data_IF_980304859930
#
_entry.id   IF_980304859930
#
_cell.length_a   1.000
_cell.length_b   1.000
_cell.length_c   1.000
_cell.angle_alpha   90.00
_cell.angle_beta   90.00
_cell.angle_gamma   90.00
#
_symmetry.space_group_name_H-M   'P 1'
#
loop_
_entity.id
_entity.type
_entity.pdbx_description
1 polymer ?
#
# COMPACT_ATOMS: atom_id res chain seq x y z
N UNK A 1 -43.14 -0.31 3.21
CA UNK A 1 -41.91 -0.20 3.78
C UNK A 1 -41.07 -1.39 2.80
N UNK A 2 -39.97 -0.88 2.32
CA UNK A 2 -38.96 -1.52 1.35
C UNK A 2 -37.28 -0.29 0.96
N UNK A 3 -37.38 0.08 1.65
CA UNK A 3 -36.03 1.46 1.28
C UNK A 3 -34.62 1.09 2.11
N UNK A 4 -34.76 -0.12 2.92
CA UNK A 4 -33.43 0.17 3.85
C UNK A 4 -32.66 -0.85 3.61
N UNK A 5 -33.01 -2.19 2.68
CA UNK A 5 -32.14 -3.03 2.65
C UNK A 5 -30.69 -2.85 2.14
N UNK A 6 -30.95 -1.69 1.03
CA UNK A 6 -30.27 -2.11 -0.61
C UNK A 6 -28.72 -1.40 0.22
N UNK A 7 -29.02 -0.78 1.21
CA UNK A 7 -27.50 0.32 1.28
C UNK A 7 -26.47 -0.56 2.31
N UNK A 8 -26.97 -1.04 3.24
CA UNK A 8 -26.08 -1.41 3.93
C UNK A 8 -25.28 -2.90 3.63
N UNK A 9 -25.67 -3.48 2.67
CA UNK A 9 -24.89 -4.77 2.07
C UNK A 9 -23.87 -3.84 0.92
N UNK A 10 -24.42 -3.25 0.45
CA UNK A 10 -23.49 -2.38 -0.75
C UNK A 10 -22.61 -1.61 -0.17
N UNK A 11 -22.93 -1.00 1.24
CA UNK A 11 -21.90 -0.32 1.82
C UNK A 11 -20.40 -1.29 2.70
N UNK A 12 -20.97 -2.17 3.04
CA UNK A 12 -20.45 -3.28 3.21
C UNK A 12 -19.59 -3.93 2.65
N UNK A 13 -19.96 -4.45 1.09
CA UNK A 13 -18.82 -5.02 0.07
C UNK A 13 -18.14 -4.05 -0.68
N UNK A 14 -18.33 -2.65 -0.78
CA UNK A 14 -17.45 -1.80 -0.68
C UNK A 14 -15.91 -1.52 -0.09
N UNK A 15 -16.25 -1.55 1.10
CA UNK A 15 -15.59 -1.05 2.26
C UNK A 15 -14.34 -2.72 2.11
N UNK A 16 -15.34 -3.80 1.95
CA UNK A 16 -14.30 -5.17 1.89
C UNK A 16 -13.41 -4.70 1.00
N UNK A 17 -13.98 -4.07 -0.33
CA UNK A 17 -13.23 -4.39 -1.24
C UNK A 17 -11.89 -3.27 -1.69
N UNK A 18 -12.45 -2.58 -0.52
CA UNK A 18 -11.39 -1.27 -0.68
C UNK A 18 -10.20 -1.66 0.23
N UNK A 19 -10.72 -2.78 1.44
CA UNK A 19 -9.71 -3.08 2.46
C UNK A 19 -8.79 -4.20 1.38
N UNK A 20 -9.20 -5.20 0.33
CA UNK A 20 -8.73 -6.22 0.17
C UNK A 20 -7.60 -5.83 -1.27
N UNK A 21 -8.06 -4.49 -1.62
CA UNK A 21 -7.33 -3.45 -2.39
C UNK A 21 -6.21 -2.86 -1.95
N UNK A 22 -6.27 -2.09 -0.66
CA UNK A 22 -5.40 -1.61 0.29
C UNK A 22 -4.49 -2.52 0.85
N UNK A 23 -4.56 -4.00 0.89
CA UNK A 23 -4.00 -5.02 1.25
C UNK A 23 -3.03 -5.94 0.17
N UNK A 24 -3.55 -5.36 -0.72
CA UNK A 24 -2.66 -5.62 -2.21
C UNK A 24 -1.35 -4.67 -2.50
N UNK A 25 -2.51 -4.02 -2.27
CA UNK A 25 -0.86 -2.54 -2.92
C UNK A 25 0.06 -2.63 -1.19
N UNK A 26 -0.65 -2.25 -0.09
CA UNK A 26 0.53 -2.14 0.89
C UNK A 26 1.38 -4.03 1.12
N UNK A 27 1.15 -4.62 0.42
CA UNK A 27 1.71 -5.97 0.47
C UNK A 27 2.57 -5.99 -0.60
N UNK A 28 2.75 -5.13 -1.86
CA UNK A 28 3.36 -5.05 -2.82
C UNK A 28 4.47 -4.09 -2.82
N UNK A 29 4.02 -2.63 -1.70
CA UNK A 29 5.07 -1.95 -1.63
C UNK A 29 5.94 -2.05 -0.58
N UNK A 30 5.53 -2.86 0.83
CA UNK A 30 6.51 -3.36 1.60
C UNK A 30 7.19 -4.13 1.22
N UNK A 31 7.19 -4.82 0.25
CA UNK A 31 8.25 -6.06 -0.33
C UNK A 31 8.97 -5.68 -0.94
N UNK A 32 8.99 -4.59 -1.18
CA UNK A 32 10.05 -3.32 -1.55
C UNK A 32 10.68 -2.48 -1.19
N UNK A 33 10.32 -2.48 0.17
CA UNK A 33 11.20 -1.45 1.11
C UNK A 33 10.39 -0.08 0.78
N UNK A 34 9.34 0.19 0.30
CA UNK A 34 9.15 1.28 0.66
C UNK A 34 8.03 1.43 1.81
N UNK A 35 8.06 2.87 2.39
CA UNK A 35 7.69 2.99 3.99
C UNK A 35 6.37 3.85 3.54
N UNK A 36 4.75 3.78 4.43
CA UNK A 36 4.08 4.22 4.56
C UNK A 36 4.19 5.99 4.10
N UNK A 37 4.68 6.63 4.15
CA UNK A 37 5.35 8.25 4.42
C UNK A 37 5.73 8.07 2.64
N UNK A 38 6.47 7.28 2.33
CA UNK A 38 6.62 7.43 1.02
C UNK A 38 6.19 7.22 -0.17
N UNK A 39 5.03 5.99 0.11
CA UNK A 39 3.87 6.00 -0.37
C UNK A 39 2.81 6.96 -0.31
N UNK A 40 2.57 8.10 0.18
CA UNK A 40 1.52 8.59 0.81
C UNK A 40 2.53 9.95 -0.29
N UNK A 41 3.90 10.07 -0.67
CA UNK A 41 4.36 11.41 -1.52
C UNK A 41 4.55 10.86 -2.41
N UNK A 42 4.28 9.70 -3.20
CA UNK A 42 4.41 9.79 -4.39
C UNK A 42 3.23 10.12 -5.63
N UNK A 43 3.99 10.83 -6.39
CA UNK A 43 3.13 11.74 -7.54
C UNK A 43 2.03 10.47 -7.94
N UNK A 44 0.86 11.05 -8.24
CA UNK A 44 -0.39 10.63 -8.66
C UNK A 44 -0.08 9.12 -10.04
N UNK A 45 0.76 9.57 -10.72
CA UNK A 45 0.90 8.79 -12.13
C UNK A 45 1.82 7.86 -11.50
N UNK A 46 2.78 7.66 -10.80
CA UNK A 46 3.58 7.03 -9.74
C UNK A 46 2.57 5.56 -9.01
N UNK A 47 1.63 6.14 -8.37
CA UNK A 47 0.44 6.03 -7.38
C UNK A 47 -0.30 4.86 -8.51
N UNK A 48 -0.19 5.35 -9.32
CA UNK A 48 -1.28 4.72 -10.69
C UNK A 48 -0.57 3.67 -11.88
N UNK A 49 0.43 3.38 -11.86
CA UNK A 49 1.46 2.32 -11.87
C UNK A 49 2.10 1.14 -10.85
N UNK A 50 2.19 2.05 -9.51
CA UNK A 50 2.27 1.01 -8.38
C UNK A 50 1.04 -0.22 -8.43
N UNK A 51 0.17 0.63 -8.26
CA UNK A 51 -1.09 0.02 -8.36
C UNK A 51 -1.73 -1.34 -9.35
N UNK A 52 -1.24 -1.06 -10.65
CA UNK A 52 -1.01 -2.02 -11.49
C UNK A 52 -0.10 -2.90 -11.92
N UNK A 53 0.97 -2.74 -10.86
CA UNK A 53 1.95 -3.61 -10.98
C UNK A 53 1.99 -4.26 -9.65
N UNK A 54 1.04 -4.33 -8.73
CA UNK A 54 0.10 -5.24 -8.02
C UNK A 54 -0.97 -5.88 -8.04
N UNK A 55 -1.28 -6.05 -9.55
CA UNK A 55 -2.15 -6.62 -9.90
C UNK A 55 -3.66 -5.58 -9.72
N UNK A 56 -3.73 -4.62 -9.06
CA UNK A 56 -5.09 -3.90 -8.96
C UNK A 56 -5.34 -2.82 -9.74
N UNK A 57 -6.40 -2.68 -9.96
CA UNK A 57 -7.23 -1.50 -10.50
C UNK A 57 -6.42 -0.03 -9.89
N UNK A 58 -6.35 0.86 -9.72
CA UNK A 58 -5.45 2.23 -8.86
C UNK A 58 -7.06 2.51 -8.57
N UNK A 59 -6.81 3.05 -7.16
CA UNK A 59 -7.87 3.40 -6.28
C UNK A 59 -7.91 4.95 -6.76
N UNK A 60 -9.73 5.22 -6.96
CA UNK A 60 -10.09 6.19 -7.01
C UNK A 60 -9.85 7.33 -6.48
N UNK A 61 -9.88 6.76 -4.90
CA UNK A 61 -9.59 7.82 -3.90
C UNK A 61 -8.37 7.80 -2.85
N UNK A 62 -8.01 8.66 -2.05
CA UNK A 62 -6.96 8.90 -1.77
C UNK A 62 -6.76 7.90 -0.17
N UNK A 63 -8.22 8.20 0.31
CA UNK A 63 -8.42 6.76 1.43
C UNK A 63 -7.99 5.78 1.33
N UNK A 64 -8.20 4.96 0.01
CA UNK A 64 -7.40 3.31 -0.34
C UNK A 64 -6.34 3.84 0.32
N UNK A 65 -5.07 4.91 -0.09
CA UNK A 65 -4.01 4.87 -0.35
C UNK A 65 -3.49 4.96 1.34
N UNK A 66 -3.78 5.71 1.70
CA UNK A 66 -4.10 5.83 3.16
C UNK A 66 -4.02 4.93 4.54
N UNK A 67 -5.24 3.86 3.95
CA UNK A 67 -5.18 2.36 4.49
C UNK A 67 -4.08 1.58 4.15
N UNK A 68 -3.77 1.70 2.78
CA UNK A 68 -2.33 0.80 2.55
C UNK A 68 -1.24 1.58 3.36
N UNK A 69 -0.92 2.64 3.05
CA UNK A 69 0.02 3.33 4.25
C UNK A 69 0.54 2.83 6.11
N UNK A 70 -1.05 2.68 6.50
CA UNK A 70 -1.27 2.05 7.90
C UNK A 70 -0.59 0.85 8.50
N UNK A 71 -1.15 -0.32 6.73
CA UNK A 71 -0.94 -1.47 7.09
C UNK A 71 0.66 -1.55 6.45
N UNK A 72 1.20 -0.83 5.98
CA UNK A 72 2.39 -0.90 5.92
C UNK A 72 3.56 -0.40 7.33
N UNK A 73 3.17 0.83 8.01
CA UNK A 73 3.32 0.80 9.61
C UNK A 73 3.27 -0.26 10.27
N UNK A 74 1.81 -0.83 10.07
CA UNK A 74 1.96 -2.15 11.16
C UNK A 74 2.74 -3.06 10.91
N UNK A 75 2.85 -3.45 9.19
CA UNK A 75 4.02 -4.69 9.15
C UNK A 75 5.27 -3.67 9.62
N UNK A 76 5.92 -2.85 9.14
CA UNK A 76 6.98 -2.52 9.62
C UNK A 76 7.16 -2.58 11.36
N UNK A 77 6.69 -2.68 11.88
CA UNK A 77 6.35 -2.62 13.81
C UNK A 77 6.61 -4.18 14.00
N UNK A 78 5.69 -5.06 13.42
CA UNK A 78 5.59 -6.54 13.55
C UNK A 78 7.04 -6.87 12.83
N UNK A 79 7.41 -6.64 11.69
CA UNK A 79 8.99 -6.95 11.55
C UNK A 79 10.30 -7.04 12.45
N UNK A 80 10.11 -5.48 12.69
CA UNK A 80 10.83 -4.73 13.81
C UNK A 80 10.70 -5.82 14.93
N UNK A 81 9.71 -6.16 15.57
CA UNK A 81 9.45 -7.34 16.74
C UNK A 81 9.85 -8.39 16.73
N UNK A 82 9.87 -9.11 15.40
CA UNK A 82 9.77 -10.51 14.56
C UNK A 82 11.19 -10.61 13.64
N UNK A 83 12.22 -9.94 14.15
CA UNK A 83 13.91 -10.30 13.00
C UNK A 83 14.19 -11.28 12.75
N UNK A 84 13.64 -12.79 13.24
CA UNK A 84 13.96 -13.98 13.16
C UNK A 84 13.00 -14.80 11.94
N UNK A 85 11.47 -13.75 11.93
CA UNK A 85 10.30 -14.54 11.40
C UNK A 85 10.80 -13.93 9.49
N UNK A 86 10.91 -15.42 8.78
CA UNK A 86 11.33 -15.22 7.15
C UNK A 86 10.11 -14.00 6.77
N UNK A 87 8.55 -14.29 7.27
CA UNK A 87 7.72 -13.00 6.63
C UNK A 87 8.06 -11.71 7.71
N UNK A 88 9.36 -11.65 8.08
CA UNK A 88 9.80 -10.26 8.50
C UNK A 88 11.00 -9.37 7.18
N UNK A 89 11.08 -10.13 6.35
CA UNK A 89 12.23 -10.28 5.20
C UNK A 89 11.73 -9.57 4.68
N UNK A 90 11.80 -8.48 3.73
CA UNK A 90 11.35 -7.97 2.49
C UNK A 90 12.10 -8.35 1.28
N UNK A 91 11.37 -9.13 0.06
CA UNK A 91 12.09 -9.86 -0.89
C UNK A 91 12.84 -8.71 -1.88
N UNK A 92 12.18 -7.55 -2.00
CA UNK A 92 12.59 -6.78 -3.71
C UNK A 92 12.31 -5.25 -3.06
N UNK A 93 13.51 -5.20 -2.22
CA UNK A 93 14.16 -4.18 -1.66
C UNK A 93 14.92 -3.45 -2.88
N UNK A 94 15.42 -3.74 -3.95
CA UNK A 94 16.61 -3.87 -4.64
C UNK A 94 15.55 -3.05 -6.24
N UNK A 95 14.63 -3.15 -6.05
CA UNK A 95 13.16 -2.51 -6.76
C UNK A 95 12.84 -1.23 -6.10
N UNK A 96 13.08 -0.72 -4.92
CA UNK A 96 12.80 0.80 -4.70
C UNK A 96 12.90 1.75 -5.30
N UNK A 97 14.48 1.35 -5.98
CA UNK A 97 14.16 2.69 -6.53
C UNK A 97 13.51 3.28 -8.16
N UNK A 98 12.93 1.96 -8.51
CA UNK A 98 12.11 2.13 -9.59
C UNK A 98 10.85 3.00 -9.27
N UNK A 99 10.28 3.10 -8.25
CA UNK A 99 9.52 3.83 -7.25
C UNK A 99 9.83 5.12 -6.75
N UNK A 100 10.72 5.06 -5.68
CA UNK A 100 11.42 5.93 -5.25
C UNK A 100 12.48 6.66 -4.94
N UNK A 101 12.63 7.38 -5.89
CA UNK A 101 13.83 8.17 -6.48
C UNK A 101 15.23 8.85 -5.20
N UNK A 102 16.31 8.02 -4.58
CA UNK A 102 16.95 8.44 -3.75
C UNK A 102 17.53 9.69 -3.71
N UNK A 103 17.13 10.26 -2.76
CA UNK A 103 18.16 11.88 -2.82
C UNK A 103 19.27 12.48 -3.59
N UNK A 104 19.92 13.02 -4.36
CA UNK A 104 20.63 12.99 -5.24
C UNK A 104 22.09 13.46 -4.24
N UNK A 105 22.85 12.50 -3.68
CA UNK A 105 24.01 13.54 -2.79
C UNK A 105 24.75 14.70 -3.68
N UNK A 106 24.86 15.90 -3.30
CA UNK A 106 26.08 16.26 -4.36
C UNK A 106 27.41 15.94 -4.26
N UNK A 107 28.04 16.39 -5.29
CA UNK A 107 29.34 15.83 -5.71
C UNK A 107 30.46 16.54 -4.01
N UNK A 108 31.06 16.14 -3.28
CA UNK A 108 32.16 16.20 -2.40
C UNK A 108 33.53 16.76 -3.08
#
# INVERSE_FOLDING_TARGET
>A
MDADDVDFAHTDQASRRRREKALALARFAWDRGITGAELLELPDDRLRKLARAAGTNPPSTHETWTVAAELIDEKDRWAAAHHGDPRAVRPHTDEKIMWVKPPIAPWS
#
